data_IF_716647670799
#
_entry.id   IF_716647670799
#
_cell.length_a   1.000
_cell.length_b   1.000
_cell.length_c   1.000
_cell.angle_alpha   90.00
_cell.angle_beta   90.00
_cell.angle_gamma   90.00
#
_symmetry.space_group_name_H-M   'P 1'
#
loop_
_entity.id
_entity.type
_entity.pdbx_description
1 polymer ?
#
# COMPACT_ATOMS: atom_id res chain seq x y z
N UNK A 1 -15.17 19.99 -2.36
CA UNK A 1 -13.69 19.34 -2.79
C UNK A 1 -13.50 18.58 -1.10
N UNK A 2 -13.53 17.20 -1.39
CA UNK A 2 -13.35 16.40 0.24
C UNK A 2 -11.68 16.18 0.41
N UNK A 3 -11.17 16.02 1.60
CA UNK A 3 -10.32 16.00 1.78
C UNK A 3 -9.09 14.96 1.11
N UNK A 4 -8.45 15.39 0.02
CA UNK A 4 -8.03 14.44 -1.51
C UNK A 4 -6.85 14.04 -0.60
N UNK A 5 -6.04 13.64 0.85
CA UNK A 5 -5.20 13.35 1.04
C UNK A 5 -5.74 11.87 1.86
N UNK A 6 -6.75 11.58 2.16
CA UNK A 6 -7.61 10.60 2.80
C UNK A 6 -7.36 8.66 1.85
N UNK A 7 -6.99 7.89 2.60
CA UNK A 7 -7.01 7.00 2.16
C UNK A 7 -8.41 6.44 1.99
N UNK A 8 -8.99 7.00 2.57
CA UNK A 8 -10.54 6.50 2.95
C UNK A 8 -11.53 7.25 1.95
N UNK A 9 -10.82 8.43 1.49
CA UNK A 9 -11.41 9.11 0.11
C UNK A 9 -11.69 8.80 -0.96
N UNK A 10 -10.20 7.99 -1.26
CA UNK A 10 -9.71 6.97 -2.30
C UNK A 10 -10.74 5.12 -1.85
N UNK A 11 -11.20 5.03 -1.03
CA UNK A 11 -11.50 3.70 -0.62
C UNK A 11 -13.12 4.09 -0.89
N UNK A 12 -13.74 5.17 -0.69
CA UNK A 12 -15.19 5.17 -1.36
C UNK A 12 -15.50 4.99 -2.38
N UNK A 13 -14.70 5.86 -3.34
CA UNK A 13 -14.34 6.28 -5.05
C UNK A 13 -14.42 4.78 -5.78
N UNK A 14 -13.73 4.00 -5.04
CA UNK A 14 -13.51 2.60 -5.50
C UNK A 14 -14.62 1.59 -4.39
N UNK A 15 -15.52 1.78 -3.98
CA UNK A 15 -16.46 1.15 -3.39
C UNK A 15 -17.69 1.22 -3.92
N UNK A 16 -17.77 2.71 -4.15
CA UNK A 16 -18.70 3.75 -5.16
C UNK A 16 -18.97 2.58 -6.26
N UNK A 17 -18.09 2.61 -7.29
CA UNK A 17 -18.05 1.88 -8.49
C UNK A 17 -17.87 0.57 -8.38
N UNK A 18 -17.60 -0.16 -7.71
CA UNK A 18 -17.42 -1.66 -7.24
C UNK A 18 -19.00 -1.87 -7.23
N UNK A 19 -19.94 -1.55 -6.14
CA UNK A 19 -21.10 -1.33 -6.44
C UNK A 19 -22.46 -1.22 -7.10
N UNK A 20 -21.51 0.24 -8.08
CA UNK A 20 -22.34 0.43 -9.25
C UNK A 20 -22.54 -0.76 -10.38
N UNK A 21 -21.02 -1.88 -10.16
CA UNK A 21 -21.10 -2.81 -11.62
C UNK A 21 -21.67 -3.93 -10.92
N UNK A 22 -22.16 -4.05 -9.92
CA UNK A 22 -22.29 -5.48 -8.99
C UNK A 22 -23.61 -5.50 -9.32
N UNK A 23 -24.30 -4.39 -8.98
CA UNK A 23 -26.16 -3.88 -9.03
C UNK A 23 -26.40 -4.60 -10.74
N UNK A 24 -25.48 -4.37 -11.41
CA UNK A 24 -25.81 -4.72 -13.08
C UNK A 24 -25.91 -6.13 -12.99
N UNK A 25 -25.39 -6.68 -12.67
CA UNK A 25 -24.84 -8.36 -12.82
C UNK A 25 -25.92 -9.32 -11.90
N UNK A 26 -26.18 -8.60 -10.98
CA UNK A 26 -27.67 -9.90 -10.27
C UNK A 26 -26.92 -10.59 -9.39
N UNK A 27 -25.78 -10.42 -8.81
CA UNK A 27 -25.46 -11.59 -7.67
C UNK A 27 -25.51 -11.08 -6.53
N UNK A 28 -26.37 -11.52 -5.56
CA UNK A 28 -26.09 -11.36 -3.97
C UNK A 28 -24.79 -11.60 -3.43
N UNK A 29 -24.18 -10.74 -2.65
CA UNK A 29 -22.71 -10.79 -1.86
C UNK A 29 -22.28 -9.64 -1.39
N UNK A 30 -21.46 -9.82 -0.71
CA UNK A 30 -20.73 -8.59 -0.24
C UNK A 30 -20.47 -7.25 -0.86
N UNK A 31 -20.74 -6.66 0.34
CA UNK A 31 -21.03 -4.94 -0.16
C UNK A 31 -20.15 -4.21 0.76
N UNK A 32 -18.53 -3.69 0.05
CA UNK A 32 -17.79 -2.96 1.31
C UNK A 32 -18.52 -1.63 2.00
N UNK A 33 -17.86 -1.69 2.64
CA UNK A 33 -18.54 -0.16 3.75
C UNK A 33 -17.14 0.41 4.61
N UNK A 34 -16.73 2.27 4.87
CA UNK A 34 -16.05 2.82 5.01
C UNK A 34 -16.64 2.14 6.64
N UNK A 35 -15.78 2.04 7.31
CA UNK A 35 -15.93 2.20 8.81
C UNK A 35 -14.86 3.26 9.27
N UNK A 36 -15.22 4.40 9.44
CA UNK A 36 -14.72 5.56 9.75
C UNK A 36 -13.80 5.37 11.40
N UNK A 37 -13.68 4.43 11.59
CA UNK A 37 -12.84 4.31 12.84
C UNK A 37 -12.03 3.54 12.70
N UNK A 38 -11.81 2.84 11.66
CA UNK A 38 -10.87 1.67 11.05
C UNK A 38 -10.35 1.59 10.19
N UNK A 39 -9.13 2.23 9.95
CA UNK A 39 -8.48 2.53 8.68
C UNK A 39 -8.24 0.99 8.16
N UNK A 40 -7.42 0.74 9.01
CA UNK A 40 -6.90 -1.13 9.12
C UNK A 40 -8.01 -1.93 8.22
N UNK A 41 -9.30 -1.82 8.68
CA UNK A 41 -10.69 -2.65 8.38
C UNK A 41 -10.81 -2.66 6.63
N UNK A 42 -11.13 -0.88 6.85
CA UNK A 42 -11.35 -0.09 5.51
C UNK A 42 -10.04 -0.82 4.49
N UNK A 43 -8.47 -0.56 4.77
CA UNK A 43 -8.08 -1.46 4.04
C UNK A 43 -8.00 -2.53 3.73
N UNK A 44 -8.24 -3.41 4.43
CA UNK A 44 -8.71 -5.14 4.34
C UNK A 44 -10.22 -5.11 3.37
N UNK A 45 -10.89 -4.28 3.59
CA UNK A 45 -12.41 -4.66 2.56
C UNK A 45 -11.42 -4.23 1.60
N UNK A 46 -10.62 -3.26 1.53
CA UNK A 46 -10.08 -2.61 -0.19
C UNK A 46 -9.59 -4.21 -1.03
N UNK A 47 -8.74 -4.62 -0.46
CA UNK A 47 -8.50 -6.10 -0.54
C UNK A 47 -9.19 -6.97 -1.10
N UNK A 48 -10.32 -7.56 -0.25
CA UNK A 48 -11.34 -8.38 -0.69
C UNK A 48 -12.01 -7.60 -2.20
N UNK A 49 -12.69 -6.45 -1.90
CA UNK A 49 -12.86 -6.25 -3.26
C UNK A 49 -12.47 -6.87 -4.46
N UNK A 50 -11.16 -6.39 -3.82
CA UNK A 50 -10.38 -6.49 -5.21
C UNK A 50 -10.22 -7.86 -5.57
N UNK A 51 -10.06 -9.26 -4.41
CA UNK A 51 -10.50 -10.46 -4.88
C UNK A 51 -10.96 -11.04 -5.52
N UNK A 52 -12.31 -10.33 -5.19
CA UNK A 52 -13.84 -10.67 -5.29
C UNK A 52 -13.70 -10.35 -7.09
N UNK A 53 -13.30 -8.49 -7.41
CA UNK A 53 -13.29 -8.52 -8.50
C UNK A 53 -11.93 -9.35 -9.90
N UNK A 54 -11.14 -10.27 -9.15
CA UNK A 54 -10.20 -10.79 -10.01
C UNK A 54 -11.11 -12.56 -9.98
N UNK A 55 -12.36 -12.42 -9.63
CA UNK A 55 -13.02 -13.69 -9.51
C UNK A 55 -14.35 -13.57 -10.87
N UNK A 56 -14.69 -12.26 -10.93
CA UNK A 56 -15.60 -12.09 -12.22
C UNK A 56 -15.00 -12.13 -13.06
N UNK A 57 -13.57 -10.89 -13.20
CA UNK A 57 -12.44 -11.42 -14.57
C UNK A 57 -12.34 -12.26 -14.93
N UNK A 58 -11.94 -13.51 -14.41
CA UNK A 58 -11.90 -14.68 -15.34
C UNK A 58 -12.50 -14.97 -16.83
N UNK A 59 -14.04 -14.50 -16.64
CA UNK A 59 -14.93 -14.09 -17.87
C UNK A 59 -14.57 -12.78 -19.25
N UNK A 60 -14.02 -12.04 -18.32
CA UNK A 60 -14.35 -10.10 -19.30
C UNK A 60 -12.21 -10.25 -19.45
N UNK A 61 -12.12 -9.79 -20.65
CA UNK A 61 -11.21 -8.90 -21.15
C UNK A 61 -10.87 -7.75 -20.28
N UNK A 62 -10.96 -7.78 -19.52
CA UNK A 62 -10.73 -6.57 -18.02
C UNK A 62 -9.83 -6.70 -17.21
N UNK A 63 -8.41 -5.46 -17.39
CA UNK A 63 -7.55 -5.71 -16.70
C UNK A 63 -7.79 -6.24 -15.28
N UNK A 64 -6.92 -7.13 -15.25
CA UNK A 64 -6.59 -7.44 -13.50
C UNK A 64 -6.27 -6.46 -12.82
N UNK A 65 -6.78 -6.24 -11.33
CA UNK A 65 -5.94 -5.13 -10.37
C UNK A 65 -4.98 -6.05 -9.57
N UNK A 66 -4.05 -5.45 -9.59
CA UNK A 66 -2.85 -6.00 -8.09
C UNK A 66 -3.34 -5.78 -6.44
N UNK A 67 -2.91 -7.05 -5.60
CA UNK A 67 -2.86 -7.11 -4.12
C UNK A 67 -2.44 -5.66 -3.68
N UNK A 68 -1.34 -5.17 -4.10
CA UNK A 68 -0.90 -3.79 -3.65
C UNK A 68 -1.15 -2.93 -4.57
N UNK A 69 -1.15 -1.18 -3.97
CA UNK A 69 -0.77 -0.52 -5.02
C UNK A 69 -1.18 0.03 -6.30
N UNK A 70 -2.08 -0.55 -7.00
CA UNK A 70 -2.03 -0.80 -8.45
C UNK A 70 -2.35 0.89 -8.60
N UNK A 71 -1.69 1.28 -9.70
CA UNK A 71 -2.59 2.24 -10.51
C UNK A 71 -3.81 2.74 -10.66
N UNK A 72 -4.23 1.74 -10.42
CA UNK A 72 -6.22 2.10 -10.85
C UNK A 72 -6.86 2.64 -9.82
N UNK A 73 -6.28 2.64 -8.56
CA UNK A 73 -7.32 2.70 -7.40
C UNK A 73 -6.86 4.45 -7.46
N UNK A 74 -5.87 4.86 -8.03
CA UNK A 74 -5.30 6.11 -7.97
C UNK A 74 -5.67 7.20 -9.56
N UNK A 75 -6.08 5.50 -10.50
CA UNK A 75 -6.84 6.20 -11.80
C UNK A 75 -8.15 6.78 -11.85
N UNK A 76 -8.86 5.89 -11.11
CA UNK A 76 -10.25 5.98 -10.22
C UNK A 76 -10.00 7.60 -9.62
N UNK A 77 -9.34 7.75 -8.19
CA UNK A 77 -9.22 9.18 -7.92
C UNK A 77 -8.61 10.24 -8.77
N UNK A 78 -7.27 10.37 -9.41
CA UNK A 78 -6.76 11.39 -9.76
C UNK A 78 -7.52 11.69 -11.56
N UNK A 79 -8.54 10.67 -12.20
CA UNK A 79 -8.68 11.16 -13.76
C UNK A 79 -10.21 10.14 -13.67
N UNK A 80 -10.75 10.15 -12.73
CA UNK A 80 -12.17 9.60 -12.88
C UNK A 80 -12.51 8.49 -13.98
N UNK A 81 -11.91 7.39 -14.30
CA UNK A 81 -11.27 6.30 -15.11
C UNK A 81 -11.80 6.94 -16.84
N UNK A 82 -12.44 7.39 -16.71
CA UNK A 82 -12.80 7.58 -18.32
C UNK A 82 -11.98 8.97 -18.86
N UNK A 83 -11.14 9.86 -18.21
CA UNK A 83 -10.56 10.66 -18.68
C UNK A 83 -9.39 10.57 -18.98
N UNK A 84 -8.17 9.73 -18.75
CA UNK A 84 -7.34 9.29 -18.92
C UNK A 84 -7.43 8.65 -20.81
N UNK A 85 -8.19 8.33 -20.99
CA UNK A 85 -8.26 7.64 -22.25
C UNK A 85 -8.73 8.78 -23.13
N UNK A 86 -9.49 9.61 -22.57
CA UNK A 86 -10.51 9.95 -23.58
C UNK A 86 -9.80 12.20 -23.59
N UNK A 87 -8.84 12.65 -22.90
CA UNK A 87 -8.31 13.87 -22.62
C UNK A 87 -7.24 13.74 -23.96
N UNK A 88 -7.71 14.76 -24.95
CA UNK A 88 -6.79 15.15 -26.48
C UNK A 88 -5.76 16.24 -25.63
N UNK A 89 -4.86 16.15 -26.10
CA UNK A 89 -3.50 16.36 -25.78
C UNK A 89 -2.14 15.87 -24.62
N UNK A 90 -2.88 14.89 -23.81
CA UNK A 90 -2.00 14.09 -23.05
C UNK A 90 -1.13 12.74 -23.94
N UNK A 91 0.27 12.93 -24.09
CA UNK A 91 1.21 12.18 -24.98
C UNK A 91 1.06 10.64 -23.80
N UNK A 92 1.09 9.97 -24.94
CA UNK A 92 0.65 8.45 -25.05
C UNK A 92 2.03 8.17 -23.51
N UNK A 93 3.03 9.04 -23.52
CA UNK A 93 4.09 8.81 -22.38
C UNK A 93 3.37 8.79 -20.76
N UNK A 94 2.91 9.94 -20.75
CA UNK A 94 1.74 10.24 -20.05
C UNK A 94 0.91 9.06 -19.43
N UNK A 95 0.70 8.81 -20.05
CA UNK A 95 -0.65 7.78 -20.15
C UNK A 95 0.17 6.31 -19.38
N UNK A 96 1.20 5.73 -20.26
CA UNK A 96 2.00 5.06 -19.57
C UNK A 96 2.80 4.83 -18.17
N UNK A 97 3.21 6.30 -17.97
CA UNK A 97 3.85 6.20 -16.67
C UNK A 97 2.70 5.81 -15.47
N UNK A 98 1.48 6.49 -15.36
CA UNK A 98 0.44 5.99 -14.57
C UNK A 98 0.30 4.58 -14.36
N UNK A 99 0.38 3.70 -15.49
CA UNK A 99 0.29 2.30 -15.71
C UNK A 99 1.22 1.25 -15.14
N UNK A 100 1.88 2.45 -14.65
CA UNK A 100 3.91 2.05 -14.55
C UNK A 100 3.82 2.45 -12.60
N UNK A 101 2.90 2.70 -12.03
CA UNK A 101 3.30 3.19 -10.74
C UNK A 101 2.49 2.39 -9.79
N UNK A 102 3.30 2.17 -8.59
CA UNK A 102 2.92 1.08 -7.41
C UNK A 102 2.85 1.91 -6.10
N UNK A 103 2.62 1.64 -5.05
CA UNK A 103 3.02 1.93 -3.41
C UNK A 103 4.41 1.60 -3.35
N UNK A 104 5.05 2.86 -2.28
CA UNK A 104 6.58 2.22 -1.78
C UNK A 104 6.94 1.25 -0.54
N UNK A 105 5.73 2.03 0.04
CA UNK A 105 5.61 0.61 1.15
C UNK A 105 4.48 -0.27 1.27
N UNK A 106 4.55 -1.43 0.60
CA UNK A 106 3.09 -2.23 1.07
C UNK A 106 2.39 -2.36 2.55
N UNK A 107 1.41 -2.60 2.61
CA UNK A 107 0.83 -2.90 3.70
C UNK A 107 1.07 -4.28 4.17
N UNK A 108 0.93 -4.96 3.32
CA UNK A 108 1.07 -6.47 3.88
C UNK A 108 2.46 -6.84 4.76
N UNK A 109 3.22 -6.25 4.07
CA UNK A 109 5.04 -6.67 4.82
C UNK A 109 5.02 -6.23 5.68
N UNK A 110 4.93 -4.94 6.27
CA UNK A 110 4.83 -5.09 7.65
C UNK A 110 3.82 -5.53 8.71
N UNK A 111 2.75 -5.23 8.33
CA UNK A 111 1.56 -5.80 9.29
C UNK A 111 1.63 -7.60 9.28
N UNK A 112 2.33 -8.12 8.50
CA UNK A 112 2.61 -9.50 8.53
C UNK A 112 3.18 -9.96 9.40
N UNK A 113 4.68 -8.99 9.58
CA UNK A 113 6.06 -9.19 10.12
C UNK A 113 5.02 -8.92 11.57
N UNK A 114 4.99 -7.71 11.77
CA UNK A 114 4.57 -7.53 13.24
C UNK A 114 3.34 -8.56 13.67
N UNK A 115 2.53 -9.13 12.78
CA UNK A 115 1.29 -9.94 13.26
C UNK A 115 2.43 -11.65 13.88
N UNK A 116 3.44 -11.84 13.23
CA UNK A 116 4.10 -13.37 13.61
C UNK A 116 5.11 -12.96 14.17
N UNK A 117 5.48 -11.85 15.04
CA UNK A 117 5.75 -11.53 15.94
C UNK A 117 5.59 -11.45 17.40
N UNK A 118 4.44 -10.99 17.40
CA UNK A 118 3.07 -11.19 18.19
C UNK A 118 2.45 -12.76 18.55
N UNK A 119 2.51 -13.22 17.55
CA UNK A 119 2.58 -14.75 17.40
C UNK A 119 3.10 -15.67 15.97
N UNK A 120 4.08 -16.59 16.84
CA UNK A 120 4.89 -16.83 15.90
C UNK A 120 4.25 -18.43 15.14
N UNK A 121 4.10 -17.62 13.80
CA UNK A 121 4.01 -18.67 12.60
C UNK A 121 2.33 -18.06 11.99
N UNK A 122 1.35 -17.08 12.49
CA UNK A 122 0.01 -16.79 12.29
C UNK A 122 0.01 -16.44 10.76
N UNK A 123 0.44 -15.17 9.90
CA UNK A 123 -0.28 -14.94 9.31
C UNK A 123 0.10 -15.31 8.22
N UNK A 124 -0.42 -16.28 7.51
CA UNK A 124 0.22 -16.18 5.66
C UNK A 124 -1.00 -15.59 5.01
N UNK A 125 -0.52 -14.13 4.34
CA UNK A 125 -1.36 -13.82 3.27
C UNK A 125 -1.10 -14.12 2.04
N UNK A 126 -2.01 -15.29 1.81
CA UNK A 126 -1.92 -15.97 0.29
C UNK A 126 -3.47 -16.74 0.54
N UNK A 127 -3.89 -16.44 0.85
CA UNK A 127 -5.39 -16.50 0.54
C UNK A 127 -6.48 -15.69 1.02
N UNK A 128 -7.76 -15.26 0.46
CA UNK A 128 -8.78 -14.60 0.96
C UNK A 128 -9.29 -15.02 2.10
N UNK A 129 -9.68 -16.79 2.61
CA UNK A 129 -9.79 -17.16 3.81
C UNK A 129 -9.08 -16.47 4.74
N UNK A 130 -7.67 -15.98 4.27
CA UNK A 130 -7.10 -15.75 5.48
C UNK A 130 -7.24 -13.86 5.34
N UNK A 131 -7.82 -13.28 4.44
CA UNK A 131 -8.18 -12.22 4.42
C UNK A 131 -9.62 -11.98 5.32
N UNK A 132 -10.58 -12.76 5.00
CA UNK A 132 -12.03 -12.89 5.70
C UNK A 132 -11.91 -13.16 7.00
N UNK A 133 -10.81 -14.02 7.37
CA UNK A 133 -10.28 -14.10 9.05
C UNK A 133 -10.02 -12.75 9.49
N UNK A 134 -9.34 -12.25 9.02
CA UNK A 134 -8.61 -10.80 9.40
C UNK A 134 -9.61 -10.28 9.84
N UNK A 135 -10.72 -10.10 8.61
CA UNK A 135 -11.92 -9.15 8.60
C UNK A 135 -12.97 -8.85 9.92
N UNK A 136 -13.12 -10.65 9.76
CA UNK A 136 -13.90 -11.21 10.80
C UNK A 136 -13.71 -10.84 12.19
N UNK A 137 -12.61 -10.62 12.63
CA UNK A 137 -11.58 -9.99 13.82
C UNK A 137 -11.57 -8.94 14.06
N UNK A 138 -11.28 -8.13 12.91
CA UNK A 138 -11.48 -6.41 13.19
C UNK A 138 -13.15 -5.84 12.84
N UNK A 139 -14.01 -6.21 12.58
CA UNK A 139 -15.12 -5.73 12.44
C UNK A 139 -16.17 -5.77 13.93
N UNK A 140 -16.58 -5.05 14.35
CA UNK A 140 -17.36 -4.74 15.78
C UNK A 140 -17.94 -6.14 16.05
N UNK A 141 -17.76 -6.88 16.23
CA UNK A 141 -18.86 -7.99 16.44
C UNK A 141 -18.96 -7.97 17.67
N UNK A 142 -20.62 -8.55 18.14
CA UNK A 142 -20.80 -8.42 19.49
C UNK A 142 -20.31 -9.30 20.61
N UNK A 143 -19.64 -10.72 19.88
CA UNK A 143 -18.18 -11.57 20.67
C UNK A 143 -16.97 -10.88 20.26
N UNK A 144 -16.76 -9.44 21.31
CA UNK A 144 -15.51 -9.59 21.29
C UNK A 144 -14.74 -10.19 22.77
N UNK A 145 -13.68 -11.06 21.98
CA UNK A 145 -13.02 -12.39 22.66
C UNK A 145 -12.66 -11.65 23.89
N UNK A 146 -12.43 -12.39 24.96
CA UNK A 146 -12.49 -11.87 26.19
C UNK A 146 -11.35 -11.15 26.06
N UNK A 147 -12.06 -9.61 27.09
CA UNK A 147 -11.17 -8.66 27.22
C UNK A 147 -10.36 -9.46 28.66
N UNK A 148 -8.43 -8.91 28.48
CA UNK A 148 -7.75 -9.29 29.32
C UNK A 148 -7.95 -10.17 30.63
N UNK A 149 -7.19 -11.47 30.47
CA UNK A 149 -7.04 -12.06 31.54
C UNK A 149 -7.93 -13.90 31.49
N UNK A 150 -8.04 -13.57 30.09
CA UNK A 150 -8.59 -15.34 29.89
C UNK A 150 -7.63 -16.61 29.20
N UNK A 151 -6.88 -17.05 29.60
CA UNK A 151 -5.94 -17.93 28.28
C UNK A 151 -6.92 -18.22 27.03
N UNK A 152 -5.76 -17.94 26.35
CA UNK A 152 -5.90 -18.10 25.02
C UNK A 152 -5.81 -19.72 24.68
N UNK A 153 -6.92 -20.51 24.64
CA UNK A 153 -7.40 -21.32 24.23
C UNK A 153 -6.80 -22.17 23.03
N UNK A 154 -7.12 -21.50 21.49
CA UNK A 154 -6.74 -21.98 20.57
C UNK A 154 -5.80 -21.42 19.72
N UNK A 155 -5.34 -21.94 18.47
CA UNK A 155 -4.44 -21.07 17.75
C UNK A 155 -4.96 -19.92 17.27
N UNK A 156 -6.45 -20.06 16.85
CA UNK A 156 -7.31 -19.47 16.22
C UNK A 156 -7.20 -17.90 16.99
N UNK A 157 -7.31 -18.13 18.32
CA UNK A 157 -7.38 -17.21 19.05
C UNK A 157 -6.33 -16.12 19.89
N UNK A 158 -5.21 -17.18 19.30
CA UNK A 158 -4.13 -16.66 19.44
C UNK A 158 -3.85 -15.51 18.45
N UNK A 159 -4.30 -16.20 17.22
CA UNK A 159 -3.87 -15.74 15.86
C UNK A 159 -5.23 -14.12 15.85
N UNK A 160 -5.82 -14.22 16.63
CA UNK A 160 -7.00 -13.00 15.98
C UNK A 160 -6.42 -12.22 17.02
N UNK A 161 -6.12 -12.73 18.55
CA UNK A 161 -4.87 -11.38 19.34
C UNK A 161 -4.09 -10.78 18.69
N UNK A 162 -3.05 -11.50 18.21
CA UNK A 162 -2.06 -10.49 17.19
C UNK A 162 -2.88 -9.78 16.24
N UNK A 163 -3.25 -10.14 15.93
CA UNK A 163 -4.01 -9.30 14.45
C UNK A 163 -5.14 -7.73 14.73
N UNK A 164 -5.67 -8.13 16.07
CA UNK A 164 -6.56 -7.35 16.64
C UNK A 164 -5.21 -6.37 17.30
N UNK A 165 -4.20 -6.73 18.40
CA UNK A 165 -3.13 -6.05 18.39
C UNK A 165 -2.58 -5.25 17.50
N UNK A 166 -2.21 -5.92 16.16
CA UNK A 166 -1.19 -4.95 15.31
C UNK A 166 -2.01 -3.73 14.35
N UNK A 167 -3.58 -4.40 14.67
CA UNK A 167 -4.45 -3.01 13.58
C UNK A 167 -4.53 -2.46 14.84
N UNK A 168 -4.10 -2.31 16.20
CA UNK A 168 -4.31 -1.10 16.91
C UNK A 168 -2.71 0.03 17.29
N UNK A 169 -1.65 -0.88 16.91
CA UNK A 169 -0.55 -0.12 16.27
C UNK A 169 -0.83 1.24 15.59
N UNK A 170 -0.46 2.42 16.04
CA UNK A 170 -0.92 3.47 15.36
C UNK A 170 0.08 3.83 14.52
N UNK A 171 1.39 3.74 14.38
CA UNK A 171 2.16 3.54 13.13
C UNK A 171 1.83 2.52 12.29
N UNK A 172 0.91 1.77 12.40
CA UNK A 172 -0.05 0.55 11.35
C UNK A 172 -1.45 1.41 10.79
N UNK A 173 -1.78 1.67 11.65
CA UNK A 173 -2.90 2.72 11.26
C UNK A 173 -2.84 3.86 10.59
N UNK A 174 -2.09 4.48 11.02
CA UNK A 174 -1.06 5.66 10.10
C UNK A 174 -0.98 5.31 8.69
N UNK A 175 -0.33 4.39 8.54
CA UNK A 175 0.13 3.71 7.44
C UNK A 175 -1.14 3.04 6.28
N UNK A 176 -2.12 2.81 7.21
CA UNK A 176 -3.63 2.42 6.19
C UNK A 176 -4.14 3.63 6.06
N UNK A 177 -4.00 4.58 6.39
CA UNK A 177 -4.73 6.56 6.50
C UNK A 177 -3.87 6.58 5.13
N UNK A 178 -2.36 6.78 4.69
CA UNK A 178 -1.73 7.20 4.10
C UNK A 178 -1.85 6.31 2.48
N UNK A 179 -2.23 4.64 2.76
CA UNK A 179 -1.55 4.03 2.10
C UNK A 179 -1.89 3.70 0.41
N UNK A 180 -3.04 4.79 0.34
CA UNK A 180 -3.67 4.86 -0.97
C UNK A 180 -3.30 6.36 -1.50
N UNK A 181 -2.21 7.23 -0.94
CA UNK A 181 -1.98 8.54 -1.32
C UNK A 181 -0.87 8.73 -2.01
N UNK A 182 -1.38 9.67 -3.04
CA UNK A 182 0.01 9.81 -3.85
C UNK A 182 1.36 9.83 -2.58
N UNK A 183 2.30 10.59 -2.03
CA UNK A 183 3.13 10.44 -1.10
C UNK A 183 3.37 9.13 -0.85
N UNK A 184 2.63 7.83 -0.79
CA UNK A 184 3.09 6.14 -1.05
C UNK A 184 3.23 5.67 -2.32
N UNK A 185 3.39 6.90 -3.70
CA UNK A 185 3.30 6.05 -4.82
C UNK A 185 4.64 6.68 -5.61
N UNK A 186 5.38 5.71 -5.95
CA UNK A 186 6.03 6.13 -7.31
C UNK A 186 5.86 5.32 -8.52
N UNK A 187 6.02 6.67 -9.66
CA UNK A 187 5.95 6.31 -10.72
C UNK A 187 7.33 5.24 -11.74
N UNK A 188 7.06 3.67 -11.40
CA UNK A 188 8.42 2.91 -11.83
C UNK A 188 8.79 3.20 -13.53
N UNK A 189 10.30 3.23 -13.34
CA UNK A 189 11.03 3.94 -15.01
C UNK A 189 10.45 2.44 -15.51
N UNK A 190 10.34 1.21 -15.25
CA UNK A 190 9.81 -0.18 -15.61
C UNK A 190 8.87 -0.91 -14.71
N UNK A 191 7.72 -1.31 -15.08
CA UNK A 191 7.05 -2.20 -14.59
C UNK A 191 7.32 -3.39 -13.99
N UNK A 192 8.47 -4.11 -14.77
CA UNK A 192 8.99 -5.01 -14.01
C UNK A 192 9.86 -4.73 -12.57
N UNK A 193 10.14 -3.68 -12.21
CA UNK A 193 10.90 -3.20 -10.94
C UNK A 193 10.40 -3.71 -9.68
N UNK A 194 8.77 -3.51 -9.95
CA UNK A 194 8.35 -3.92 -8.64
C UNK A 194 8.26 -5.20 -8.15
N UNK A 195 8.69 -5.88 -9.31
CA UNK A 195 8.41 -7.49 -9.05
C UNK A 195 9.86 -7.80 -8.10
N UNK A 196 10.74 -7.39 -8.70
CA UNK A 196 12.06 -7.12 -8.21
C UNK A 196 12.10 -6.29 -6.61
N UNK A 197 11.89 -5.35 -6.42
CA UNK A 197 12.07 -4.92 -4.98
C UNK A 197 11.90 -5.50 -3.96
N UNK A 198 10.61 -6.44 -4.15
CA UNK A 198 10.55 -6.94 -3.03
C UNK A 198 11.33 -8.06 -2.55
N UNK A 199 11.76 -9.06 -4.02
CA UNK A 199 12.94 -10.17 -3.79
C UNK A 199 14.47 -9.39 -3.15
N UNK A 200 14.29 -8.30 -4.06
CA UNK A 200 15.90 -7.59 -3.57
C UNK A 200 15.62 -6.53 -1.97
N UNK A 201 15.06 -6.09 -1.66
CA UNK A 201 14.93 -5.04 -0.72
C UNK A 201 13.75 -5.15 0.32
N UNK A 202 12.77 -6.20 0.15
CA UNK A 202 11.88 -6.43 1.06
C UNK A 202 10.94 -5.49 1.47
N UNK A 203 10.65 -4.41 0.35
CA UNK A 203 9.85 -2.99 0.34
C UNK A 203 10.68 -2.27 1.30
N UNK A 204 11.91 -2.52 1.64
CA UNK A 204 12.60 -1.55 2.49
C UNK A 204 13.07 -0.21 1.44
N UNK A 205 12.28 0.82 1.90
CA UNK A 205 12.73 2.13 0.59
C UNK A 205 13.88 2.33 0.99
N UNK A 206 14.79 2.59 1.84
CA UNK A 206 16.15 3.06 1.82
C UNK A 206 17.10 2.30 0.56
N UNK A 207 17.29 1.25 1.38
CA UNK A 207 17.22 -0.06 0.44
C UNK A 207 17.37 -0.52 -1.09
N UNK A 208 15.62 0.23 -1.59
CA UNK A 208 15.12 -0.23 -2.69
C UNK A 208 15.85 1.17 -3.38
N UNK A 209 15.98 2.43 -3.30
CA UNK A 209 16.58 3.54 -3.67
C UNK A 209 17.99 3.22 -4.11
N UNK A 210 18.81 2.66 -2.56
CA UNK A 210 20.19 2.64 -2.95
C UNK A 210 20.35 1.61 -4.07
N UNK A 211 19.87 0.50 -4.35
CA UNK A 211 19.92 -0.41 -5.29
C UNK A 211 19.62 0.14 -6.66
N UNK A 212 18.69 1.30 -6.34
CA UNK A 212 18.50 2.16 -8.01
C UNK A 212 19.55 2.57 -8.36
N UNK A 213 20.99 2.92 -7.90
CA UNK A 213 21.59 3.95 -7.90
C UNK A 213 22.98 3.24 -8.77
N UNK A 214 23.54 3.31 -9.96
CA UNK A 214 24.85 2.82 -10.75
C UNK A 214 25.76 1.56 -9.58
N UNK A 215 25.41 0.56 -10.35
CA UNK A 215 26.08 -0.90 -9.81
C UNK A 215 25.09 -1.29 -8.50
N UNK A 216 23.97 -1.12 -8.23
CA UNK A 216 22.75 -1.75 -7.81
C UNK A 216 22.15 -2.62 -8.47
N UNK A 217 21.51 -3.61 -7.96
CA UNK A 217 20.92 -4.87 -8.64
C UNK A 217 19.32 -4.30 -9.57
N UNK A 218 18.91 -3.16 -8.69
CA UNK A 218 17.49 -2.42 -9.60
C UNK A 218 17.99 -1.11 -10.88
N UNK A 219 19.32 -1.21 -10.70
CA UNK A 219 19.50 -0.39 -11.67
C UNK A 219 19.37 -0.45 -13.03
N UNK A 220 19.41 -2.12 -13.55
CA UNK A 220 19.19 -2.12 -15.07
C UNK A 220 17.60 -2.15 -15.49
N UNK A 221 16.51 -1.56 -14.41
CA UNK A 221 15.19 -1.37 -14.98
C UNK A 221 15.17 0.76 -15.55
N UNK A 222 16.08 1.32 -15.50
CA UNK A 222 16.96 2.55 -15.61
C UNK A 222 17.50 2.42 -17.28
N UNK A 223 16.70 2.38 -18.28
CA UNK A 223 17.32 2.52 -19.38
C UNK A 223 17.05 4.12 -20.10
N UNK A 224 16.15 4.34 -19.74
CA UNK A 224 15.65 5.80 -20.34
C UNK A 224 15.79 7.18 -19.71
N UNK A 225 16.03 7.13 -18.66
CA UNK A 225 16.28 8.60 -17.65
C UNK A 225 17.32 7.47 -16.75
N UNK A 226 18.12 8.55 -15.69
CA UNK A 226 18.61 7.94 -14.99
C UNK A 226 18.45 7.76 -13.65
N UNK A 227 18.59 6.90 -12.45
CA UNK A 227 18.33 7.13 -11.24
C UNK A 227 17.69 8.38 -10.52
N UNK A 228 19.16 9.29 -10.44
CA UNK A 228 18.78 10.75 -10.07
C UNK A 228 17.22 11.28 -10.90
N UNK A 229 17.81 11.61 -11.77
CA UNK A 229 16.28 12.36 -12.76
C UNK A 229 14.85 11.79 -12.34
N UNK A 230 15.15 10.40 -12.37
CA UNK A 230 14.01 9.72 -11.54
C UNK A 230 13.45 10.25 -10.18
N UNK A 231 14.50 10.67 -9.44
CA UNK A 231 14.25 10.34 -7.97
C UNK A 231 13.98 11.96 -7.59
N UNK A 232 13.98 12.88 -8.68
CA UNK A 232 14.05 14.05 -8.47
C UNK A 232 12.52 14.14 -9.22
N UNK A 233 11.78 13.46 -10.34
CA UNK A 233 10.92 13.73 -11.01
C UNK A 233 9.66 12.82 -10.08
N UNK A 234 9.80 12.03 -9.46
CA UNK A 234 8.78 11.71 -7.77
C UNK A 234 9.29 12.12 -6.18
N UNK A 235 9.47 13.24 -6.58
CA UNK A 235 9.63 14.20 -5.24
C UNK A 235 10.87 13.24 -4.31
N UNK A 236 11.58 12.56 -4.28
CA UNK A 236 12.37 12.03 -3.47
C UNK A 236 13.42 12.62 -2.88
N UNK A 237 13.26 13.67 -3.18
CA UNK A 237 14.66 14.20 -2.40
C UNK A 237 14.53 14.18 -1.07
N UNK A 238 13.73 14.31 -0.05
CA UNK A 238 13.04 13.89 1.31
C UNK A 238 13.62 12.86 1.94
N UNK A 239 14.05 11.99 1.06
CA UNK A 239 14.39 10.66 1.41
C UNK A 239 16.33 10.74 1.38
N UNK A 240 17.00 11.94 1.24
CA UNK A 240 18.04 12.28 1.27
C UNK A 240 18.67 13.19 2.14
N UNK A 241 19.77 13.26 2.82
CA UNK A 241 20.54 14.39 3.67
C UNK A 241 20.33 15.84 2.60
N UNK A 242 19.73 16.80 3.16
CA UNK A 242 20.02 18.08 2.34
C UNK A 242 19.28 18.07 1.40
N UNK A 243 18.13 17.40 1.14
CA UNK A 243 17.57 16.89 -0.19
C UNK A 243 19.05 16.43 -1.53
N UNK A 244 19.81 16.07 -1.07
CA UNK A 244 21.08 16.28 -2.35
C UNK A 244 21.21 14.59 -2.81
N UNK A 245 20.00 14.07 -3.83
CA UNK A 245 19.89 13.24 -4.07
C UNK A 245 21.42 11.89 -4.43
N UNK A 246 21.91 11.16 -3.02
CA UNK A 246 23.22 10.52 -3.95
C UNK A 246 23.00 9.41 -3.37
N UNK A 247 23.70 8.16 -4.09
CA UNK A 247 23.64 6.85 -3.03
C UNK A 247 23.84 6.66 -1.23
N UNK A 248 24.90 7.36 -1.19
CA UNK A 248 25.71 7.16 0.12
C UNK A 248 24.71 8.53 1.03
N UNK A 249 24.11 8.91 0.26
CA UNK A 249 23.28 10.11 1.37
C UNK A 249 21.91 9.70 1.22
N UNK A 250 21.64 9.08 1.86
CA UNK A 250 20.12 8.41 2.35
C UNK A 250 20.00 9.09 3.56
N UNK A 251 19.03 9.78 4.11
CA UNK A 251 18.84 10.40 5.11
C UNK A 251 18.15 9.28 6.25
N UNK A 252 17.06 9.46 6.74
CA UNK A 252 16.11 8.84 7.65
C UNK A 252 15.25 7.65 7.40
N UNK A 253 15.36 7.38 6.58
CA UNK A 253 15.42 5.79 5.90
C UNK A 253 16.52 4.71 5.95
N UNK A 254 17.95 5.10 6.50
CA UNK A 254 18.76 4.12 6.50
C UNK A 254 18.40 2.92 7.83
N UNK A 255 18.19 1.64 7.40
CA UNK A 255 18.07 0.38 8.15
C UNK A 255 18.97 0.80 8.99
N UNK A 256 19.61 0.78 10.30
CA UNK A 256 20.52 0.51 11.29
C UNK A 256 21.03 -0.94 10.97
N UNK A 257 20.59 -1.91 10.69
CA UNK A 257 20.60 -3.39 10.19
C UNK A 257 20.17 -3.79 8.80
N UNK A 258 21.04 -4.65 8.26
CA UNK A 258 20.00 -5.27 6.54
C UNK A 258 19.02 -6.54 6.74
N UNK A 259 19.18 -6.38 7.89
CA UNK A 259 17.22 -6.95 8.45
C UNK A 259 16.25 -5.86 9.60
N UNK A 260 15.86 -5.33 8.60
CA UNK A 260 15.01 -4.37 9.31
C UNK A 260 13.86 -4.72 10.33
N UNK A 261 13.32 -6.24 9.93
CA UNK A 261 12.63 -7.21 10.18
C UNK A 261 13.45 -8.10 11.46
N UNK A 262 14.20 -7.56 12.28
CA UNK A 262 14.57 -8.14 13.28
C UNK A 262 13.60 -8.52 14.39
N UNK A 263 12.98 -7.28 14.76
CA UNK A 263 12.42 -6.83 15.88
C UNK A 263 11.13 -5.87 15.76
N UNK A 264 10.01 -5.83 16.83
CA UNK A 264 8.59 -5.35 16.65
C UNK A 264 8.71 -3.95 16.58
N UNK A 265 9.86 -3.20 17.50
CA UNK A 265 10.40 -1.94 18.16
C UNK A 265 10.76 -1.49 16.70
N UNK A 266 12.05 -2.25 15.64
CA UNK A 266 12.46 -1.47 14.95
C UNK A 266 11.52 -1.41 13.70
N UNK A 267 10.79 -2.31 13.32
CA UNK A 267 9.59 -2.13 11.75
C UNK A 267 8.69 -1.29 12.34
N UNK A 268 8.32 -1.12 14.08
CA UNK A 268 7.21 0.23 14.22
C UNK A 268 8.12 1.43 14.26
N UNK A 269 9.29 1.95 14.34
CA UNK A 269 9.88 3.11 13.94
C UNK A 269 10.24 3.45 12.82
N UNK A 270 10.17 2.28 11.68
CA UNK A 270 10.89 2.42 10.34
C UNK A 270 9.46 2.99 9.57
N UNK A 271 7.96 2.38 10.25
CA UNK A 271 6.91 2.68 9.69
C UNK A 271 6.62 4.05 10.34
N UNK A 272 6.88 4.47 11.09
CA UNK A 272 6.73 6.16 11.69
C UNK A 272 7.32 7.01 10.71
N UNK A 273 8.56 6.68 10.77
CA UNK A 273 9.35 7.65 9.33
C UNK A 273 8.86 6.88 7.99
N UNK A 274 8.39 6.09 7.47
CA UNK A 274 7.69 6.31 6.13
C UNK A 274 6.74 6.97 6.17
N UNK A 275 5.60 6.88 7.07
CA UNK A 275 4.45 7.46 7.22
C UNK A 275 4.98 9.14 7.39
N UNK A 276 5.99 9.84 7.90
CA UNK A 276 5.99 10.87 8.09
C UNK A 276 6.63 11.55 6.47
N UNK A 277 7.64 10.80 5.82
CA UNK A 277 7.70 10.51 4.26
C UNK A 277 6.95 10.65 3.48
N UNK A 278 5.89 10.08 3.87
CA UNK A 278 4.68 9.64 2.82
C UNK A 278 3.50 11.29 3.17
N UNK A 279 3.49 11.95 4.41
CA UNK A 279 3.42 13.17 4.50
C UNK A 279 3.73 13.83 4.01
N UNK A 280 5.24 14.48 4.39
CA UNK A 280 6.02 15.07 3.46
C UNK A 280 6.12 15.18 2.16
N UNK A 281 5.89 13.96 0.82
CA UNK A 281 5.48 13.76 -0.10
C UNK A 281 4.37 14.65 -0.64
N UNK A 282 3.12 14.08 0.21
CA UNK A 282 1.30 14.77 0.24
C UNK A 282 2.00 16.33 0.23
N UNK A 283 2.48 16.67 1.12
CA UNK A 283 2.38 18.06 0.83
C UNK A 283 3.06 18.79 -0.10
N UNK A 284 4.08 17.92 -0.41
CA UNK A 284 5.33 18.40 -1.97
C UNK A 284 4.02 18.47 -2.97
N UNK A 285 3.51 17.63 -3.15
CA UNK A 285 2.83 17.57 -4.50
C UNK A 285 1.24 18.30 -4.16
N UNK A 286 0.96 18.98 -3.21
CA UNK A 286 0.25 20.45 -3.14
C UNK A 286 0.32 21.28 -4.04
N UNK A 287 1.96 21.72 -3.56
CA UNK A 287 2.51 22.70 -4.30
C UNK A 287 2.11 22.98 -5.56
N UNK A 288 2.05 22.08 -6.27
CA UNK A 288 2.63 21.75 -7.98
C UNK A 288 0.82 21.58 -8.33
N UNK A 289 0.10 21.35 -7.66
CA UNK A 289 -1.44 21.44 -8.40
C UNK A 289 -1.77 22.64 -8.30
N UNK A 290 -1.82 23.68 -9.42
CA UNK A 290 -2.35 25.05 -9.75
C UNK A 290 -3.47 24.58 -10.89
#
# INVERSE_FOLDING_TARGET
MGDINSTNAVLEAVFDTFRREKTSGGEEGYTPRINGNNPVLNLMHYFLVYKHMELIDKNNDRRRLKYDGDSRAFRLREYGDREVWREPGKSGKDKDRLLHADVTVSFWTPFKELANREYANSVRVKSGEELGFIISVLEPGPDSLPSDGKEYKTENDRKAAAVRKVAQFEEVRQLAELYLTRGNLWILPKRKMNNKRYQLCSDIVGRTLKECFPGGRLNCFFTDITPEKWMEGENLASCFKGGIIRRDNLGILQPGNDNLFGESGEIRDYLRKVCELIKIRNGDFKKYAR
#
